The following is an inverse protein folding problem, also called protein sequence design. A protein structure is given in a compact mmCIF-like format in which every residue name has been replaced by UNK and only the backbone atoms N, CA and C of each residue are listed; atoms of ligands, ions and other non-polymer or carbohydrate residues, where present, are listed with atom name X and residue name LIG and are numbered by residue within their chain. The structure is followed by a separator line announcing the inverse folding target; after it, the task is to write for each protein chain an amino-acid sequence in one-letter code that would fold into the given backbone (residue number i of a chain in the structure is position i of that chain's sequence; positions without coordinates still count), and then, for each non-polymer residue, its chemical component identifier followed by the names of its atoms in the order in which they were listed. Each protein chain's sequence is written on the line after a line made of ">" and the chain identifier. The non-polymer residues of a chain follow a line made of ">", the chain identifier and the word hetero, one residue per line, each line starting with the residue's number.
data_IF_502599449603
#
_entry.id   IF_502599449603
#
_cell.length_a   1.000
_cell.length_b   1.000
_cell.length_c   1.000
_cell.angle_alpha   90.00
_cell.angle_beta   90.00
_cell.angle_gamma   90.00
#
_symmetry.space_group_name_H-M   'P 1'
#
loop_
_entity.id
_entity.type
_entity.pdbx_description
1 polymer ?
#
# COMPACT_ATOMS: atom_id res chain seq x y z
N UNK A 1 -10.88 -27.88 17.51
CA UNK A 1 -11.45 -26.69 17.13
C UNK A 1 -10.47 -25.76 16.28
N UNK A 2 -11.16 -25.00 15.30
CA UNK A 2 -10.07 -24.51 14.55
C UNK A 2 -10.48 -22.96 14.42
N UNK A 3 -9.43 -22.38 15.31
CA UNK A 3 -9.70 -20.98 14.84
C UNK A 3 -9.39 -20.50 13.87
N UNK A 4 -10.31 -20.35 12.60
CA UNK A 4 -10.08 -19.24 11.26
C UNK A 4 -10.10 -18.00 11.72
N UNK A 5 -8.72 -17.24 12.00
CA UNK A 5 -8.63 -15.82 12.20
C UNK A 5 -8.41 -15.63 10.37
N UNK A 6 -9.42 -14.79 9.96
CA UNK A 6 -9.92 -14.37 8.71
C UNK A 6 -9.19 -12.71 8.84
N UNK A 7 -7.89 -12.28 8.37
CA UNK A 7 -7.50 -11.13 8.73
C UNK A 7 -7.28 -10.37 7.06
N UNK A 8 -7.88 -9.54 6.55
CA UNK A 8 -7.29 -8.78 4.96
C UNK A 8 -5.91 -8.63 5.45
N UNK A 9 -5.52 -9.08 4.42
CA UNK A 9 -3.87 -9.18 3.68
C UNK A 9 -3.58 -8.38 2.48
N UNK A 10 -2.07 -7.49 2.34
CA UNK A 10 -2.00 -7.34 1.58
C UNK A 10 -1.51 -8.04 0.36
N UNK A 11 -1.70 -7.98 -0.98
CA UNK A 11 -1.37 -8.88 -1.99
C UNK A 11 0.20 -8.96 -2.13
N UNK A 12 0.59 -10.19 -1.80
CA UNK A 12 2.22 -10.57 -1.99
C UNK A 12 3.01 -10.29 -3.59
N UNK A 13 2.01 -10.68 -4.38
CA UNK A 13 2.54 -10.13 -6.02
C UNK A 13 2.48 -8.86 -6.37
N UNK A 14 1.98 -7.85 -5.28
CA UNK A 14 2.55 -6.02 -5.33
C UNK A 14 4.11 -5.63 -5.18
N UNK A 15 5.23 -7.01 -4.54
CA UNK A 15 6.67 -6.64 -4.06
C UNK A 15 6.73 -6.13 -5.34
N UNK A 16 8.17 -5.71 -5.32
CA UNK A 16 8.93 -5.38 -6.43
C UNK A 16 7.90 -4.36 -7.51
N UNK A 17 6.31 -3.87 -7.35
CA UNK A 17 6.10 -3.76 -8.35
C UNK A 17 5.93 -2.02 -7.88
N UNK A 18 5.75 -1.02 -9.11
CA UNK A 18 5.76 0.45 -8.82
C UNK A 18 4.19 0.32 -8.69
N UNK A 19 3.73 1.18 -7.74
CA UNK A 19 2.62 1.15 -7.62
C UNK A 19 2.04 2.98 -7.38
N UNK A 20 0.75 3.52 -8.36
CA UNK A 20 0.24 4.75 -7.31
C UNK A 20 -0.60 4.93 -6.09
N UNK A 21 -0.13 5.72 -5.33
CA UNK A 21 -1.61 5.49 -3.88
C UNK A 21 -1.86 6.92 -4.46
N UNK A 22 -3.33 7.19 -3.67
CA UNK A 22 -3.52 8.19 -3.76
C UNK A 22 -5.29 8.30 -2.71
N UNK A 23 -5.33 9.66 -2.36
CA UNK A 23 -6.50 9.77 -1.13
C UNK A 23 -5.98 10.49 -0.12
N UNK A 24 -6.76 10.11 1.01
CA UNK A 24 -6.57 10.61 2.22
C UNK A 24 -5.92 9.54 3.16
N UNK A 25 -5.02 9.38 3.86
CA UNK A 25 -4.70 8.68 5.00
C UNK A 25 -5.41 8.94 6.18
N UNK A 26 -5.29 7.98 7.64
CA UNK A 26 -6.09 8.17 8.81
C UNK A 26 -6.14 9.67 9.57
N UNK A 27 -4.78 10.29 9.04
CA UNK A 27 -4.56 11.49 9.81
C UNK A 27 -4.99 12.49 8.64
N UNK A 28 -5.75 12.35 7.62
CA UNK A 28 -6.29 13.42 6.62
C UNK A 28 -5.36 13.80 6.08
N UNK A 29 -4.11 13.59 5.78
CA UNK A 29 -2.91 14.11 4.53
C UNK A 29 -3.29 13.06 3.39
N UNK A 30 -3.26 14.42 2.08
CA UNK A 30 -3.44 13.93 0.94
C UNK A 30 -2.22 13.35 0.30
N UNK A 31 -2.64 12.20 -0.60
CA UNK A 31 -1.54 11.43 -1.37
C UNK A 31 -1.93 11.49 -2.63
N UNK A 32 -1.00 11.85 -3.37
CA UNK A 32 -0.74 11.45 -5.06
C UNK A 32 0.49 11.19 -5.28
N UNK A 33 1.04 9.90 -5.56
CA UNK A 33 2.19 9.47 -5.44
C UNK A 33 2.84 8.36 -5.70
N UNK A 34 3.94 8.59 -6.64
CA UNK A 34 4.70 6.61 -7.10
C UNK A 34 5.48 6.54 -5.91
N UNK A 35 5.77 4.86 -5.80
CA UNK A 35 6.48 4.07 -4.80
C UNK A 35 6.97 2.94 -5.77
N UNK A 36 7.35 2.70 -5.39
CA UNK A 36 8.14 0.68 -4.94
C UNK A 36 7.80 0.37 -4.13
N UNK A 37 7.03 -0.84 -4.11
CA UNK A 37 6.78 -1.91 -3.39
C UNK A 37 8.02 -2.50 -2.68
N UNK A 38 8.79 -1.90 -1.66
CA UNK A 38 10.10 -2.70 -1.09
C UNK A 38 9.50 -4.05 0.29
N UNK A 39 8.35 -4.25 0.18
CA UNK A 39 8.65 -5.15 1.80
C UNK A 39 6.72 -4.69 1.78
N UNK A 40 6.17 -6.35 2.12
CA UNK A 40 5.11 -6.77 2.51
C UNK A 40 4.97 -7.23 3.60
N UNK A 41 3.96 -6.85 4.73
CA UNK A 41 3.90 -7.86 5.73
C UNK A 41 2.22 -7.80 5.39
N UNK A 42 1.98 -9.10 6.05
CA UNK A 42 0.40 -9.21 5.95
C UNK A 42 -0.73 -8.17 6.06
N UNK A 43 -0.04 -7.03 7.08
CA UNK A 43 -0.95 -5.53 7.35
C UNK A 43 -0.24 -4.62 7.15
N UNK A 44 1.03 -4.29 6.58
CA UNK A 44 1.48 -2.79 5.96
C UNK A 44 2.51 -3.77 4.91
N UNK A 45 2.71 -2.54 4.09
CA UNK A 45 3.75 -1.97 2.98
C UNK A 45 3.98 -1.30 3.49
N UNK A 46 6.01 -1.83 2.96
CA UNK A 46 6.64 -0.48 3.20
C UNK A 46 7.22 -0.02 1.79
N UNK A 47 6.94 0.90 1.33
CA UNK A 47 7.18 1.35 -0.04
C UNK A 47 8.41 2.54 -0.13
N UNK A 48 9.20 2.31 -1.40
CA UNK A 48 10.08 3.38 -1.14
C UNK A 48 9.90 4.56 -2.07
N UNK A 49 10.49 5.86 -2.35
CA UNK A 49 10.13 6.83 -3.85
C UNK A 49 11.16 6.27 -4.96
N UNK A 50 10.59 7.10 -5.81
CA UNK A 50 11.41 6.86 -6.87
C UNK A 50 13.21 6.76 -7.09
N UNK A 51 13.41 7.80 -5.99
CA UNK A 51 15.10 8.45 -5.60
C UNK A 51 15.75 6.63 -4.81
N UNK A 52 14.89 6.03 -4.10
CA UNK A 52 15.16 5.11 -3.81
C UNK A 52 15.59 5.44 -1.92
N UNK A 53 15.19 6.48 -1.74
CA UNK A 53 16.01 7.20 -0.32
C UNK A 53 15.01 7.13 0.58
N UNK A 54 13.43 7.36 0.79
CA UNK A 54 12.23 7.24 1.55
C UNK A 54 11.68 6.13 2.25
N UNK A 55 11.86 5.67 2.67
CA UNK A 55 10.71 3.98 2.90
C UNK A 55 9.50 4.69 4.43
N UNK A 56 8.28 4.56 3.30
CA UNK A 56 7.11 4.61 4.09
C UNK A 56 6.60 3.48 4.58
N UNK A 57 6.16 3.17 5.67
CA UNK A 57 5.38 2.27 5.96
C UNK A 57 3.73 2.57 6.05
N UNK A 58 3.12 1.47 5.01
CA UNK A 58 1.71 2.25 4.82
C UNK A 58 0.57 0.75 5.74
N UNK A 59 -0.02 1.01 6.74
CA UNK A 59 -0.90 0.75 7.38
C UNK A 59 -2.29 -0.12 6.39
N UNK A 60 -3.26 -1.29 6.34
CA UNK A 60 -4.27 -1.60 6.29
C UNK A 60 -5.08 -0.39 6.43
N UNK A 61 -5.03 -0.05 7.45
CA UNK A 61 -6.50 1.05 8.00
C UNK A 61 -6.10 2.31 7.08
N UNK A 62 -5.16 2.87 5.90
CA UNK A 62 -5.29 3.88 5.28
C UNK A 62 -5.79 3.67 4.43
N UNK A 63 -5.95 2.29 4.29
CA UNK A 63 -7.43 2.15 3.26
C UNK A 63 -8.53 1.32 3.37
N UNK A 64 -8.75 1.54 4.39
CA UNK A 64 -10.33 1.25 4.88
C UNK A 64 -11.17 2.07 5.27
N UNK A 65 -10.46 3.01 6.32
CA UNK A 65 -11.42 4.24 7.10
C UNK A 65 -12.40 4.71 6.43
N UNK A 66 -12.56 5.30 5.09
CA UNK A 66 -13.15 5.83 4.14
C UNK A 66 -13.35 5.57 2.64
N UNK A 67 -14.62 6.48 2.35
CA UNK A 67 -14.53 6.56 0.82
C UNK A 67 -13.81 6.98 -0.32
N UNK A 68 -12.77 7.82 1.05
CA UNK A 68 -11.81 8.85 0.02
C UNK A 68 -10.40 8.46 0.62
N UNK A 69 -10.29 7.43 1.50
CA UNK A 69 -9.00 6.84 1.62
C UNK A 69 -7.89 6.37 0.69
N UNK A 70 -6.71 6.05 1.45
CA UNK A 70 -5.92 5.60 0.03
C UNK A 70 -6.41 4.36 -0.97
N UNK A 71 -6.00 4.54 -2.06
CA UNK A 71 -6.25 3.51 -3.46
C UNK A 71 -4.84 3.04 -3.69
N UNK A 72 -4.45 1.82 -3.70
CA UNK A 72 -3.44 1.47 -4.31
C UNK A 72 -4.00 0.73 -6.12
N UNK A 73 -2.87 1.35 -7.05
CA UNK A 73 -2.93 1.03 -8.29
C UNK A 73 -1.52 0.77 -8.62
N UNK A 74 -1.28 -0.89 -9.10
CA UNK A 74 -0.07 -0.89 -9.96
C UNK A 74 0.12 -0.93 -11.57
N UNK A 75 1.33 0.19 -11.74
CA UNK A 75 1.64 0.80 -13.11
C UNK A 75 2.60 -0.37 -13.72
N UNK A 76 1.03 -0.94 -14.65
CA UNK A 76 2.04 -1.86 -15.89
C UNK A 76 3.00 -0.93 -16.86
N UNK A 77 4.10 -1.53 -17.57
CA UNK A 77 4.89 -1.07 -18.53
C UNK A 77 4.32 -1.86 -19.57
N UNK A 78 3.42 -0.84 -20.61
CA UNK A 78 3.06 -1.54 -21.88
C UNK A 78 4.22 -2.11 -22.58
N UNK A 79 3.95 -3.53 -22.61
CA UNK A 79 5.54 -4.12 -23.70
C UNK A 79 5.37 -3.84 -25.02
#
# INVERSE_FOLDING_TARGET
>A
MDTFVESKVFNPNLLGKAVRIKGFDVDGHHWDRLFLVKDINGSYISLVNHQGEETEEVHMENFEYADEALKIMVLEEKE
#
